data_IF_650671842486
#
_entry.id   IF_650671842486
#
_cell.length_a   1.000
_cell.length_b   1.000
_cell.length_c   1.000
_cell.angle_alpha   90.00
_cell.angle_beta   90.00
_cell.angle_gamma   90.00
#
_symmetry.space_group_name_H-M   'P 1'
#
loop_
_entity.id
_entity.type
_entity.pdbx_description
1 polymer ?
#
# COMPACT_ATOMS: atom_id res chain seq x y z
N UNK A 1 6.16 3.14 17.10
CA UNK A 1 5.24 2.20 17.27
C UNK A 1 4.62 1.44 16.45
N UNK A 2 4.86 0.07 16.04
CA UNK A 2 4.75 -0.73 15.23
C UNK A 2 3.10 -0.89 14.97
N UNK A 3 3.10 -0.63 13.20
CA UNK A 3 1.81 -0.10 12.65
C UNK A 3 0.52 -0.94 13.41
N UNK A 4 -0.52 -0.48 13.56
CA UNK A 4 -1.95 -0.98 13.82
C UNK A 4 -2.79 -1.42 12.49
N UNK A 5 -2.26 -1.45 11.28
CA UNK A 5 -3.06 -1.04 10.29
C UNK A 5 -4.25 -2.01 9.86
N UNK A 6 -5.37 -1.21 9.45
CA UNK A 6 -6.58 -2.31 8.82
C UNK A 6 -6.91 -2.32 7.41
N UNK A 7 -6.31 -2.83 6.59
CA UNK A 7 -5.85 -2.98 5.01
C UNK A 7 -7.20 -3.27 4.92
N UNK A 8 -7.58 -2.29 3.69
CA UNK A 8 -8.98 -1.93 3.15
C UNK A 8 -9.38 -1.65 1.85
N UNK A 9 -8.26 -1.41 0.90
CA UNK A 9 -8.36 -0.39 -0.15
C UNK A 9 -7.70 -1.22 -0.93
N UNK A 10 -7.33 -1.27 -2.13
CA UNK A 10 -6.39 -1.42 -3.47
C UNK A 10 -5.94 0.67 -3.94
N UNK A 11 -4.64 0.59 -4.51
CA UNK A 11 -4.13 2.05 -5.08
C UNK A 11 -3.31 1.69 -5.89
N UNK A 12 -2.87 2.21 -6.96
CA UNK A 12 -2.00 2.46 -8.24
C UNK A 12 -0.95 3.08 -7.71
N UNK A 13 0.21 2.92 -7.20
CA UNK A 13 1.50 4.40 -7.14
C UNK A 13 2.29 4.18 -8.34
N UNK A 14 2.17 5.77 -9.06
CA UNK A 14 3.41 5.62 -10.28
C UNK A 14 4.33 6.78 -9.71
N UNK A 15 5.47 5.86 -9.61
CA UNK A 15 6.73 6.83 -9.61
C UNK A 15 7.37 7.48 -10.22
N UNK A 16 8.55 8.70 -9.63
CA UNK A 16 8.95 9.65 -10.38
C UNK A 16 9.60 9.33 -12.08
N UNK A 17 10.03 7.98 -12.09
CA UNK A 17 10.26 7.51 -13.67
C UNK A 17 9.74 6.89 -14.22
N UNK A 18 8.19 6.80 -13.74
CA UNK A 18 6.98 6.44 -14.76
C UNK A 18 6.84 5.05 -14.38
N UNK A 19 7.31 3.91 -13.87
CA UNK A 19 6.98 2.98 -12.99
C UNK A 19 5.52 3.25 -12.22
N UNK A 20 5.12 1.98 -11.78
CA UNK A 20 3.69 1.42 -11.51
C UNK A 20 3.74 0.41 -10.34
N UNK A 21 3.13 0.53 -9.96
CA UNK A 21 2.96 -0.89 -8.75
C UNK A 21 1.38 -0.81 -8.30
N UNK A 22 0.87 -1.70 -7.92
CA UNK A 22 -0.19 -1.26 -6.56
C UNK A 22 0.25 -2.24 -5.37
N UNK A 23 -0.61 -1.55 -4.79
CA UNK A 23 -0.46 -1.47 -3.08
C UNK A 23 -2.23 -1.54 -2.24
N UNK A 24 -1.80 -2.53 -1.38
CA UNK A 24 -2.77 -2.92 -0.45
C UNK A 24 -2.90 -1.98 0.63
N UNK A 25 -3.72 -1.38 1.14
CA UNK A 25 -3.16 0.03 2.43
C UNK A 25 -4.46 0.35 2.85
N UNK A 26 -4.19 0.94 3.53
CA UNK A 26 -5.65 1.84 4.14
C UNK A 26 -5.50 3.18 4.21
N UNK A 27 -6.63 3.88 3.97
CA UNK A 27 -6.93 4.74 4.39
C UNK A 27 -5.79 6.26 4.61
N UNK A 28 -5.54 5.66 5.73
CA UNK A 28 -3.75 6.41 6.59
C UNK A 28 -2.65 6.76 5.56
N UNK A 29 -2.75 4.93 4.49
CA UNK A 29 -1.21 5.03 3.80
C UNK A 29 -1.58 5.51 3.18
N UNK A 30 -2.78 6.00 2.16
CA UNK A 30 -3.41 6.38 1.14
C UNK A 30 -3.67 7.89 1.33
N UNK A 31 -3.65 8.29 2.55
CA UNK A 31 -3.01 10.03 2.60
C UNK A 31 -1.43 10.39 2.51
N UNK A 32 -0.87 9.29 3.44
CA UNK A 32 0.40 9.44 2.95
C UNK A 32 1.23 9.74 2.22
N UNK A 33 0.59 8.87 0.98
CA UNK A 33 0.81 8.55 -0.66
C UNK A 33 0.73 9.82 -1.17
N UNK A 34 -0.78 10.44 -0.57
CA UNK A 34 -1.23 11.82 -1.49
C UNK A 34 -0.07 12.79 -1.23
N UNK A 35 -0.04 12.40 -0.02
CA UNK A 35 1.27 14.26 0.76
C UNK A 35 2.24 13.65 0.21
N UNK A 36 3.09 12.35 -0.20
CA UNK A 36 4.19 12.05 -0.91
C UNK A 36 4.09 12.64 -2.24
N UNK A 37 3.01 12.22 -3.12
CA UNK A 37 2.56 13.03 -4.20
C UNK A 37 3.03 14.48 -4.14
N UNK A 38 1.78 15.44 -3.15
CA UNK A 38 2.01 16.28 -3.65
C UNK A 38 3.86 17.56 -3.19
N UNK A 39 4.27 16.27 -2.21
CA UNK A 39 5.62 17.31 -2.16
C UNK A 39 6.64 16.30 -3.15
N UNK A 40 6.28 15.45 -4.03
CA UNK A 40 7.25 15.41 -5.54
C UNK A 40 7.75 14.17 -5.02
N UNK A 41 8.05 13.47 -3.72
CA UNK A 41 8.60 11.98 -3.80
C UNK A 41 8.29 10.63 -4.62
N UNK A 42 6.44 11.02 -4.98
CA UNK A 42 6.34 10.13 -5.90
C UNK A 42 5.14 11.04 -7.05
N UNK A 43 4.56 10.40 -8.08
CA UNK A 43 4.10 11.17 -9.17
C UNK A 43 3.02 11.47 -9.20
N UNK A 44 2.52 10.04 -8.32
CA UNK A 44 0.91 10.08 -8.44
C UNK A 44 0.38 8.75 -7.24
N UNK A 45 -1.13 9.09 -6.37
CA UNK A 45 -1.28 7.89 -6.27
C UNK A 45 -2.75 7.80 -6.63
N UNK A 46 -3.15 6.81 -6.93
CA UNK A 46 -5.14 6.37 -7.62
C UNK A 46 -5.20 5.23 -6.56
N UNK A 47 -6.80 5.54 -5.58
CA UNK A 47 -7.17 4.52 -4.88
C UNK A 47 -8.19 4.03 -6.65
N UNK A 48 -8.04 2.40 -6.41
CA UNK A 48 -8.64 1.47 -7.17
C UNK A 48 -9.88 0.56 -7.01
N UNK A 49 -10.16 0.39 -5.84
CA UNK A 49 -10.62 -0.33 -5.08
C UNK A 49 -10.90 0.38 -3.24
N UNK A 50 -11.83 0.49 -3.12
CA UNK A 50 -12.23 0.61 -1.67
C UNK A 50 -13.33 -0.50 -0.67
N UNK A 51 -13.04 -0.73 0.28
CA UNK A 51 -14.01 -1.25 1.63
C UNK A 51 -13.24 -3.06 0.51
N UNK A 52 -12.44 -3.49 0.34
CA UNK A 52 -12.26 -4.68 -0.11
C UNK A 52 -12.44 -5.74 0.94
N UNK A 53 -12.93 -6.93 0.52
CA UNK A 53 -13.46 -8.09 1.36
C UNK A 53 -11.51 -8.43 2.71
N UNK A 54 -12.18 -8.35 3.58
CA UNK A 54 -10.79 -8.85 4.68
C UNK A 54 -10.74 -10.92 4.19
N UNK A 55 -10.16 -11.36 3.32
CA UNK A 55 -9.95 -12.60 3.10
C UNK A 55 -8.46 -12.55 3.44
N UNK A 56 -8.23 -14.06 3.68
CA UNK A 56 -7.28 -14.46 4.47
C UNK A 56 -6.09 -14.40 3.84
N UNK A 57 -5.72 -13.78 2.96
CA UNK A 57 -4.61 -13.07 2.41
C UNK A 57 -4.18 -11.69 2.25
N UNK A 58 -5.75 -10.52 2.74
CA UNK A 58 -5.19 -9.60 3.23
C UNK A 58 -4.94 -9.33 4.65
N UNK A 59 -5.71 -10.46 5.52
CA UNK A 59 -4.99 -10.56 6.37
C UNK A 59 -3.47 -10.90 7.05
N UNK A 60 -2.97 -12.03 5.87
CA UNK A 60 -1.59 -12.11 6.06
C UNK A 60 -0.69 -11.07 5.53
N UNK A 61 -0.93 -10.25 4.51
CA UNK A 61 -0.28 -9.06 4.38
C UNK A 61 -0.69 -8.19 5.20
N UNK A 62 -1.72 -7.73 5.51
CA UNK A 62 -1.78 -6.96 7.00
C UNK A 62 -0.91 -7.15 8.20
N UNK A 63 -0.83 -8.23 8.53
CA UNK A 63 0.07 -8.93 9.66
C UNK A 63 1.35 -8.76 9.51
N UNK A 64 1.85 -8.89 8.01
CA UNK A 64 3.18 -8.61 7.58
C UNK A 64 3.58 -7.19 7.67
N UNK A 65 2.67 -6.77 6.84
CA UNK A 65 2.73 -4.82 7.16
C UNK A 65 3.20 -4.57 8.15
N UNK A 66 2.07 -4.64 9.41
CA UNK A 66 2.16 -3.85 10.87
C UNK A 66 3.45 -4.65 11.78
N UNK A 67 3.87 -6.31 11.33
CA UNK A 67 5.43 -6.45 11.91
C UNK A 67 6.52 -6.28 11.02
N UNK A 68 6.56 -5.46 10.19
CA UNK A 68 7.68 -5.31 9.25
C UNK A 68 7.71 -3.88 8.89
N UNK A 69 6.82 -2.63 9.33
CA UNK A 69 6.93 -1.29 8.49
C UNK A 69 6.00 -0.66 9.76
N UNK A 70 6.69 0.99 10.22
CA UNK A 70 6.00 2.06 10.96
C UNK A 70 5.49 2.52 9.98
N UNK A 71 3.67 3.43 10.17
CA UNK A 71 3.38 4.43 9.15
C UNK A 71 4.07 5.52 9.62
N UNK A 72 4.74 6.14 8.38
CA UNK A 72 5.09 7.26 8.71
C UNK A 72 4.52 8.56 9.44
N UNK A 73 4.75 9.27 9.91
CA UNK A 73 4.33 10.60 10.53
C UNK A 73 4.28 12.01 9.27
N UNK A 74 3.45 12.61 9.59
CA UNK A 74 3.47 13.75 8.07
C UNK A 74 4.42 14.55 7.80
N UNK A 75 5.32 14.55 8.68
CA UNK A 75 6.52 15.28 8.33
C UNK A 75 7.57 14.45 7.85
N UNK A 76 7.58 13.02 6.95
CA UNK A 76 8.01 12.44 6.72
C UNK A 76 8.96 13.00 5.10
N UNK A 77 10.62 13.06 5.00
CA UNK A 77 11.10 13.62 4.11
C UNK A 77 11.69 12.98 2.64
N UNK A 78 11.22 11.41 3.24
CA UNK A 78 10.90 10.72 1.88
C UNK A 78 9.99 9.63 1.68
N UNK A 79 9.62 9.14 0.49
CA UNK A 79 8.34 8.01 0.10
C UNK A 79 9.17 6.64 0.43
N UNK A 80 8.91 5.94 1.93
CA UNK A 80 9.17 4.55 1.80
C UNK A 80 8.26 3.55 1.30
N UNK A 81 8.39 2.91 -0.03
CA UNK A 81 7.67 2.06 -0.13
C UNK A 81 7.65 0.61 0.68
N UNK A 82 6.77 0.17 1.14
CA UNK A 82 6.56 -1.25 1.77
C UNK A 82 7.18 -2.59 0.87
N UNK A 83 8.54 -2.90 0.91
CA UNK A 83 9.18 -3.89 0.24
C UNK A 83 8.09 -5.00 0.97
N UNK A 84 8.05 -5.85 -0.50
CA UNK A 84 7.74 -7.55 -0.59
C UNK A 84 8.83 -8.73 -0.57
N UNK A 85 9.02 -9.27 0.55
CA UNK A 85 9.09 -10.64 0.01
C UNK A 85 8.50 -11.17 -1.28
N UNK A 86 9.10 -11.85 -1.92
CA UNK A 86 8.60 -12.98 -2.65
C UNK A 86 7.30 -13.69 -2.38
N UNK A 87 7.11 -14.24 -1.03
CA UNK A 87 5.74 -14.85 -0.57
C UNK A 87 4.86 -13.67 -0.65
N UNK A 88 5.33 -12.27 -0.06
CA UNK A 88 3.90 -11.36 0.18
C UNK A 88 3.80 -10.85 -1.54
N UNK A 89 4.70 -10.82 -2.13
CA UNK A 89 4.65 -10.39 -3.44
C UNK A 89 3.12 -11.33 -4.13
N UNK A 90 3.53 -12.40 -3.74
CA UNK A 90 2.30 -13.44 -4.49
C UNK A 90 1.06 -13.43 -3.89
N UNK A 91 1.14 -13.16 -2.55
CA UNK A 91 -0.09 -13.08 -1.60
C UNK A 91 -0.66 -11.69 -2.25
N UNK A 92 -0.06 -10.18 -2.49
CA UNK A 92 -0.64 -9.30 -2.79
C UNK A 92 -1.28 -9.51 -4.72
N UNK A 93 -0.72 -10.27 -5.47
CA UNK A 93 -1.55 -10.81 -6.99
C UNK A 93 -2.63 -11.36 -6.43
N UNK A 94 -2.28 -12.25 -5.43
CA UNK A 94 -3.90 -12.36 -5.03
C UNK A 94 -4.96 -12.18 -4.55
N UNK A 95 -5.02 -11.00 -3.84
CA UNK A 95 -5.96 -9.80 -3.40
C UNK A 95 -6.46 -9.22 -4.52
N UNK A 96 -4.99 -8.82 -5.46
CA UNK A 96 -5.69 -8.14 -6.86
C UNK A 96 -6.64 -9.23 -7.87
N UNK A 97 -6.13 -10.21 -7.88
CA UNK A 97 -7.33 -11.15 -8.87
C UNK A 97 -8.56 -11.42 -8.12
N UNK A 98 -8.83 -11.60 -6.74
CA UNK A 98 -9.72 -11.68 -6.36
C UNK A 98 -10.22 -10.29 -5.81
N UNK A 99 -10.11 -9.33 -6.14
CA UNK A 99 -10.67 -7.97 -6.41
C UNK A 99 -10.82 -7.72 -7.69
N UNK A 100 -10.51 -8.46 -8.76
CA UNK A 100 -10.82 -8.14 -10.49
C UNK A 100 -9.75 -6.64 -10.93
N UNK A 101 -8.90 -6.54 -10.24
CA UNK A 101 -7.88 -5.66 -10.72
C UNK A 101 -6.55 -5.78 -12.02
N UNK A 102 -6.04 -7.02 -11.29
CA UNK A 102 -5.17 -7.60 -12.33
C UNK A 102 -4.69 -9.27 -12.34
#
# INVERSE_FOLDING_TARGET
MKSNETLNLIEEITRNDGSKYYEVSDIAQNGRAELAAIRGFIKSVRILQLNIPRSKNVIAYENYINENFEMPKEDFDHFEEWKRTPEMEEIVEKILRENHIA
#
